data_IF_387030155448
#
_entry.id   IF_387030155448
#
_cell.length_a   1.000
_cell.length_b   1.000
_cell.length_c   1.000
_cell.angle_alpha   90.00
_cell.angle_beta   90.00
_cell.angle_gamma   90.00
#
_symmetry.space_group_name_H-M   'P 1'
#
loop_
_entity.id
_entity.type
_entity.pdbx_description
1 polymer ?
#
# COMPACT_ATOMS: atom_id res chain seq x y z
N UNK A 1 -1.72 -15.09 15.12
CA UNK A 1 -0.93 -13.96 15.43
C UNK A 1 -0.04 -13.45 14.52
N UNK A 2 0.53 -12.32 14.31
CA UNK A 2 0.82 -11.52 12.96
C UNK A 2 2.53 -11.65 12.94
N UNK A 3 3.39 -12.74 11.99
CA UNK A 3 4.55 -12.10 12.05
C UNK A 3 4.72 -11.44 10.67
N UNK A 4 5.68 -9.80 11.20
CA UNK A 4 6.35 -9.42 10.18
C UNK A 4 8.04 -9.68 9.73
N UNK A 5 7.66 -9.55 8.39
CA UNK A 5 9.76 -9.64 8.16
C UNK A 5 9.86 -8.95 6.81
N UNK A 6 10.33 -8.96 6.01
CA UNK A 6 10.90 -8.51 4.77
C UNK A 6 10.06 -9.33 3.44
N UNK A 7 10.16 -8.76 2.51
CA UNK A 7 9.37 -9.32 1.05
C UNK A 7 10.85 -10.20 0.96
N UNK A 8 10.71 -11.69 0.36
CA UNK A 8 11.02 -12.72 0.03
C UNK A 8 11.00 -13.04 -1.60
N UNK A 9 12.22 -13.20 -2.20
CA UNK A 9 11.73 -14.26 -3.47
C UNK A 9 10.78 -15.01 -3.38
N UNK A 10 9.44 -15.55 -3.91
CA UNK A 10 8.49 -16.57 -3.72
C UNK A 10 7.38 -16.05 -3.03
N UNK A 11 7.07 -14.51 -2.74
CA UNK A 11 6.32 -13.57 -1.74
C UNK A 11 5.38 -13.23 -3.38
N UNK A 12 5.97 -12.81 -4.29
CA UNK A 12 5.30 -11.97 -5.42
C UNK A 12 3.65 -12.50 -6.06
N UNK A 13 3.33 -13.79 -5.88
CA UNK A 13 1.91 -14.07 -6.22
C UNK A 13 0.84 -13.64 -4.51
N UNK A 14 1.63 -14.18 -3.68
CA UNK A 14 0.53 -14.07 -2.47
C UNK A 14 0.01 -12.40 -2.54
N UNK A 15 1.38 -11.20 -2.42
CA UNK A 15 1.31 -9.92 -2.65
C UNK A 15 0.65 -9.49 -3.85
N UNK A 16 0.71 -9.80 -4.75
CA UNK A 16 -0.30 -9.40 -6.21
C UNK A 16 -1.71 -9.60 -5.75
N UNK A 17 -2.01 -11.04 -5.20
CA UNK A 17 -3.70 -11.12 -4.70
C UNK A 17 -3.81 -10.43 -3.52
N UNK A 18 -3.27 -10.22 -2.77
CA UNK A 18 -3.89 -9.09 -1.30
C UNK A 18 -4.32 -7.63 -2.09
N UNK A 19 -2.85 -7.40 -2.69
CA UNK A 19 -3.27 -6.02 -3.49
C UNK A 19 -4.87 -6.39 -4.13
N UNK A 20 -4.64 -6.79 -5.51
CA UNK A 20 -6.27 -7.12 -5.72
C UNK A 20 -7.70 -7.65 -5.17
N UNK A 21 -7.65 -8.02 -4.32
CA UNK A 21 -9.05 -8.93 -3.14
C UNK A 21 -8.79 -7.48 -2.16
N UNK A 22 -8.14 -6.50 -1.72
CA UNK A 22 -8.00 -5.13 -1.17
C UNK A 22 -8.62 -4.24 -2.41
N UNK A 23 -7.91 -3.98 -2.87
CA UNK A 23 -8.84 -2.81 -4.07
C UNK A 23 -10.38 -3.58 -4.34
N UNK A 24 -10.56 -4.68 -4.82
CA UNK A 24 -11.84 -5.28 -5.45
C UNK A 24 -13.11 -5.15 -4.03
N UNK A 25 -12.53 -5.46 -2.68
CA UNK A 25 -13.28 -5.63 -1.87
C UNK A 25 -13.28 -4.72 -0.75
N UNK A 26 -12.33 -3.78 -0.70
CA UNK A 26 -12.37 -2.94 0.56
C UNK A 26 -12.12 -1.46 -0.08
N UNK A 27 -12.31 -1.43 -1.60
CA UNK A 27 -11.86 -0.15 -2.16
C UNK A 27 -13.39 0.17 -3.09
N UNK A 28 -14.32 -0.61 -3.08
CA UNK A 28 -15.17 -0.47 -4.13
C UNK A 28 -16.45 0.15 -3.44
N UNK A 29 -16.22 0.55 -2.02
CA UNK A 29 -17.20 1.90 -1.48
C UNK A 29 -16.91 2.95 -1.81
N UNK A 30 -15.55 3.60 -2.64
CA UNK A 30 -15.46 4.69 -2.76
C UNK A 30 -15.14 4.60 -3.95
N UNK A 31 -14.82 3.74 -4.72
CA UNK A 31 -14.52 3.70 -6.52
C UNK A 31 -15.71 3.10 -6.87
N UNK A 32 -16.15 3.32 -8.14
CA UNK A 32 -16.82 2.82 -9.38
C UNK A 32 -15.76 1.37 -10.07
N UNK A 33 -16.90 0.60 -10.37
CA UNK A 33 -15.96 -0.67 -11.36
C UNK A 33 -14.92 -0.65 -12.33
N UNK A 34 -15.52 0.25 -13.02
CA UNK A 34 -14.50 1.08 -13.64
C UNK A 34 -13.04 1.03 -13.66
N UNK A 35 -13.08 2.15 -12.35
CA UNK A 35 -11.75 2.55 -11.82
C UNK A 35 -11.20 1.46 -11.15
N UNK A 36 -11.83 0.78 -10.22
CA UNK A 36 -11.30 -0.82 -9.52
C UNK A 36 -10.56 -1.77 -10.66
N UNK A 37 -11.01 -2.13 -12.04
CA UNK A 37 -10.67 -2.50 -13.08
C UNK A 37 -9.39 -1.78 -13.41
N UNK A 38 -9.46 -0.72 -13.56
CA UNK A 38 -7.80 -0.17 -13.82
C UNK A 38 -7.06 0.01 -13.07
N UNK A 39 -7.23 0.43 -12.04
CA UNK A 39 -6.29 0.08 -10.62
C UNK A 39 -5.58 -0.92 -10.44
N UNK A 40 -6.34 -2.24 -10.53
CA UNK A 40 -6.33 -3.47 -10.28
C UNK A 40 -6.74 -4.51 -11.11
N UNK A 41 -6.30 -5.15 -12.45
CA UNK A 41 -6.69 -5.45 -13.27
C UNK A 41 -6.88 -6.92 -12.20
N UNK A 42 -7.75 -7.91 -12.94
CA UNK A 42 -8.09 -9.03 -11.90
C UNK A 42 -7.10 -10.13 -12.81
N UNK A 43 -6.91 -9.68 -14.03
CA UNK A 43 -6.24 -10.75 -14.49
C UNK A 43 -5.09 -9.96 -15.94
N UNK A 44 -3.76 -10.66 -15.82
CA UNK A 44 -3.02 -10.32 -16.51
C UNK A 44 -1.95 -9.22 -16.32
N UNK A 45 -2.08 -9.49 -14.68
CA UNK A 45 -0.58 -9.05 -13.87
C UNK A 45 0.02 -10.35 -13.56
N UNK A 46 1.43 -9.74 -14.02
CA UNK A 46 2.37 -10.60 -14.06
C UNK A 46 3.09 -10.21 -12.80
N UNK A 47 3.33 -11.39 -11.41
CA UNK A 47 3.76 -11.03 -10.34
C UNK A 47 4.95 -10.79 -10.21
N UNK A 48 6.03 -11.00 -11.03
CA UNK A 48 7.66 -11.01 -10.96
C UNK A 48 7.99 -9.16 -11.20
N UNK A 49 6.83 -9.22 -12.39
CA UNK A 49 6.95 -8.08 -13.04
C UNK A 49 6.60 -7.10 -11.98
N UNK A 50 5.34 -7.30 -11.56
CA UNK A 50 4.69 -6.21 -10.82
C UNK A 50 5.48 -5.83 -9.08
N UNK A 51 5.62 -6.63 -8.68
CA UNK A 51 6.89 -7.06 -6.98
C UNK A 51 8.13 -6.32 -7.83
N UNK A 52 8.84 -6.17 -8.97
CA UNK A 52 10.14 -5.72 -9.29
C UNK A 52 10.69 -4.48 -8.37
N UNK A 53 9.90 -3.78 -8.52
CA UNK A 53 10.12 -2.65 -7.48
C UNK A 53 10.34 -2.88 -6.09
N UNK A 54 9.29 -3.85 -5.50
CA UNK A 54 9.44 -3.93 -4.20
C UNK A 54 10.27 -4.29 -3.73
N UNK A 55 11.56 -4.98 -4.60
CA UNK A 55 12.73 -5.47 -3.76
C UNK A 55 13.80 -4.43 -4.29
N UNK A 56 13.41 -3.28 -4.41
CA UNK A 56 14.37 -2.38 -4.26
C UNK A 56 13.88 -1.22 -3.51
N UNK A 57 12.96 -1.39 -2.87
CA UNK A 57 12.75 -0.13 -1.69
C UNK A 57 12.38 -1.25 -0.70
N UNK A 58 12.69 -0.30 0.64
CA UNK A 58 12.25 -1.02 2.24
C UNK A 58 10.82 -1.75 2.21
N UNK A 59 10.45 -2.73 1.92
CA UNK A 59 9.24 -3.86 1.70
C UNK A 59 9.06 -4.65 2.68
N UNK A 60 7.88 -4.38 3.42
CA UNK A 60 7.31 -5.52 4.80
C UNK A 60 6.33 -5.84 4.14
N UNK A 61 6.47 -7.54 4.79
CA UNK A 61 4.83 -8.31 4.66
C UNK A 61 4.92 -8.80 5.93
N UNK A 62 3.23 -9.00 6.26
CA UNK A 62 2.53 -9.04 7.20
C UNK A 62 2.22 -10.39 7.07
N UNK A 63 2.54 -11.54 7.96
CA UNK A 63 2.07 -13.30 7.74
C UNK A 63 0.74 -13.48 8.58
N UNK A 64 -0.05 -14.01 8.46
CA UNK A 64 -0.86 -14.76 9.45
C UNK A 64 -0.96 -16.43 8.97
N UNK A 65 -0.94 -17.29 9.85
CA UNK A 65 -0.70 -18.84 9.98
C UNK A 65 -0.38 -18.88 8.55
N UNK A 66 1.09 -18.63 8.27
CA UNK A 66 2.05 -18.63 7.19
C UNK A 66 1.88 -18.57 5.85
N UNK A 67 0.53 -17.50 5.53
CA UNK A 67 0.10 -16.58 4.78
C UNK A 67 -0.14 -14.96 4.78
N UNK A 68 0.79 -14.43 4.01
CA UNK A 68 0.86 -13.04 3.25
C UNK A 68 -0.98 -12.33 3.55
N UNK A 69 -1.00 -11.51 4.35
CA UNK A 69 -2.02 -10.99 4.66
C UNK A 69 -1.75 -9.40 4.75
N UNK A 70 -1.08 -8.84 4.49
CA UNK A 70 -0.60 -7.32 4.11
C UNK A 70 0.83 -7.21 3.61
N UNK A 71 0.96 -6.15 2.91
CA UNK A 71 2.45 -5.61 2.62
C UNK A 71 2.41 -3.71 2.59
N UNK A 72 3.62 -3.18 2.70
CA UNK A 72 3.95 -2.17 2.28
C UNK A 72 5.35 -1.69 2.13
N UNK A 73 5.68 -0.83 0.73
CA UNK A 73 6.75 -0.59 0.67
C UNK A 73 7.02 1.05 0.54
N UNK A 74 8.32 1.50 1.42
CA UNK A 74 8.71 3.02 1.14
C UNK A 74 9.66 3.06 0.15
N UNK A 75 10.32 3.60 -0.46
CA UNK A 75 11.59 4.20 -1.37
C UNK A 75 12.38 4.42 -0.34
N UNK A 76 13.46 4.71 -0.86
CA UNK A 76 14.32 5.48 -0.15
C UNK A 76 14.43 7.22 -0.23
N UNK A 77 13.55 7.49 -0.64
CA UNK A 77 13.35 8.69 -0.68
C UNK A 77 12.46 9.24 -0.01
N UNK A 78 11.54 8.27 1.04
CA UNK A 78 10.19 8.43 1.73
C UNK A 78 9.38 8.68 0.62
N UNK A 79 8.67 8.27 0.21
CA UNK A 79 7.29 7.88 -0.60
C UNK A 79 7.09 6.77 -0.43
N UNK A 80 5.84 6.35 0.42
CA UNK A 80 5.28 5.51 0.57
C UNK A 80 4.54 5.06 -0.38
N UNK A 81 4.85 4.22 -1.14
CA UNK A 81 3.99 3.72 -2.54
C UNK A 81 3.17 3.35 -1.78
N UNK A 82 3.07 2.17 -1.99
CA UNK A 82 1.85 0.87 -1.51
C UNK A 82 1.75 0.53 0.01
N UNK A 83 0.35 0.22 0.69
CA UNK A 83 0.08 -0.20 1.73
C UNK A 83 -1.63 -0.71 1.50
N UNK A 84 -1.40 -2.23 1.35
CA UNK A 84 -2.65 -3.15 1.80
C UNK A 84 -2.98 -4.19 2.82
N UNK A 85 -3.57 -4.21 2.85
CA UNK A 85 -4.23 -5.27 3.88
C UNK A 85 -5.53 -6.57 3.36
N UNK A 86 -5.19 -7.81 3.30
CA UNK A 86 -6.43 -8.17 3.43
C UNK A 86 -7.73 -8.15 3.57
N UNK A 87 -9.38 -8.07 2.51
CA UNK A 87 -10.01 -8.06 3.34
C UNK A 87 -10.50 -8.71 4.70
N UNK A 88 -10.20 -9.55 4.90
CA UNK A 88 -9.81 -10.92 6.33
C UNK A 88 -9.35 -10.04 7.40
N UNK A 89 -8.57 -9.10 6.81
CA UNK A 89 -7.68 -8.83 8.51
C UNK A 89 -7.81 -7.35 8.37
N UNK A 90 -8.74 -7.10 8.41
CA UNK A 90 -8.72 -5.12 7.92
C UNK A 90 -9.18 -5.15 9.81
N UNK A 91 -9.07 -3.95 10.10
CA UNK A 91 -9.27 -3.43 11.19
C UNK A 91 -8.58 -4.26 12.64
N UNK A 92 -7.51 -4.74 12.38
CA UNK A 92 -6.65 -5.57 13.34
C UNK A 92 -5.27 -4.70 13.48
N UNK A 93 -5.26 -3.39 12.85
CA UNK A 93 -3.49 -2.35 13.10
C UNK A 93 -2.51 -3.20 12.00
N UNK A 94 -3.12 -3.90 11.46
CA UNK A 94 -1.80 -4.36 10.05
C UNK A 94 -1.17 -2.89 9.56
N UNK A 95 -1.99 -2.73 8.90
CA UNK A 95 -1.28 -0.90 8.38
C UNK A 95 -0.67 -0.12 9.09
N UNK A 96 -1.17 -0.18 10.04
CA UNK A 96 -0.80 0.65 11.15
C UNK A 96 0.36 0.56 11.30
N UNK A 97 0.85 -0.74 11.68
CA UNK A 97 2.20 -1.26 12.34
C UNK A 97 3.15 -1.16 10.73
N UNK A 98 2.94 -1.67 9.86
CA UNK A 98 3.37 -1.46 8.93
C UNK A 98 3.66 0.12 8.25
N UNK A 99 3.20 0.88 8.44
CA UNK A 99 3.74 2.21 8.18
C UNK A 99 4.53 2.71 8.81
N UNK A 100 4.22 2.25 10.75
CA UNK A 100 5.38 2.68 11.99
C UNK A 100 6.42 2.21 12.01
N UNK A 101 6.46 1.16 11.00
CA UNK A 101 8.37 0.37 11.22
C UNK A 101 8.62 1.09 9.85
N UNK A 102 8.48 1.39 9.11
CA UNK A 102 8.57 1.57 7.64
C UNK A 102 9.06 2.93 8.14
N UNK A 103 8.64 4.05 8.92
CA UNK A 103 8.51 5.40 9.18
C UNK A 103 9.98 5.33 9.91
N UNK A 104 9.97 4.48 10.95
CA UNK A 104 11.29 4.53 11.72
C UNK A 104 12.65 4.11 10.76
N UNK A 105 12.17 3.39 9.91
CA UNK A 105 13.28 3.02 8.90
C UNK A 105 13.85 4.11 8.33
N UNK A 106 12.95 4.84 7.52
CA UNK A 106 13.02 5.97 7.25
C UNK A 106 13.76 7.21 8.22
N UNK A 107 13.24 7.35 8.89
CA UNK A 107 14.25 8.04 9.87
C UNK A 107 15.66 7.99 10.11
N UNK A 108 16.07 6.27 10.74
CA UNK A 108 17.35 6.17 10.77
C UNK A 108 17.98 6.19 9.75
N UNK A 109 17.68 6.37 8.26
CA UNK A 109 18.13 6.78 7.39
C UNK A 109 18.37 8.65 7.03
N UNK A 110 17.65 9.15 7.82
CA UNK A 110 18.42 10.77 7.81
C UNK A 110 17.23 10.89 6.50
N UNK A 111 15.87 10.55 6.60
CA UNK A 111 14.38 11.12 6.05
C UNK A 111 13.56 11.77 6.94
N UNK A 112 12.97 12.84 6.36
CA UNK A 112 12.48 13.81 7.92
C UNK A 112 10.93 14.37 6.86
N UNK A 113 10.77 13.38 5.98
CA UNK A 113 9.46 13.76 5.56
C UNK A 113 8.94 12.84 4.75
N UNK A 114 7.96 12.37 4.98
CA UNK A 114 7.15 11.20 4.17
C UNK A 114 5.59 11.77 3.25
N UNK A 115 5.63 11.13 2.21
CA UNK A 115 4.54 11.10 1.42
C UNK A 115 4.10 10.26 0.92
N UNK A 116 2.67 10.40 1.13
CA UNK A 116 1.91 9.08 0.09
C UNK A 116 0.77 9.73 -0.55
N UNK A 117 0.65 9.19 -1.81
CA UNK A 117 -0.83 8.89 -2.15
C UNK A 117 -1.87 8.20 -1.91
N UNK A 118 -2.53 8.63 -0.93
CA UNK A 118 -3.72 8.41 -0.29
C UNK A 118 -5.33 7.88 -1.25
N UNK A 119 -5.46 6.87 -1.40
CA UNK A 119 -6.78 6.19 -1.98
C UNK A 119 -7.93 7.22 -1.10
N UNK A 120 -9.19 7.39 -1.17
CA UNK A 120 -10.35 7.78 -0.71
C UNK A 120 -10.24 6.69 0.37
N UNK A 121 -10.12 5.64 0.26
CA UNK A 121 -10.84 4.63 0.83
C UNK A 121 -9.80 4.65 2.22
N UNK A 122 -8.19 5.57 1.99
CA UNK A 122 -7.36 4.81 2.80
C UNK A 122 -7.00 6.53 3.70
N UNK A 123 -8.27 7.73 3.13
CA UNK A 123 -7.87 8.93 3.60
C UNK A 123 -7.67 9.25 4.83
N UNK A 124 -8.53 8.56 5.87
CA UNK A 124 -8.90 8.80 7.15
C UNK A 124 -7.49 8.16 7.76
N UNK A 125 -7.90 6.72 7.60
CA UNK A 125 -6.07 5.89 8.28
C UNK A 125 -5.34 6.73 8.15
N UNK A 126 -4.76 7.56 6.64
CA UNK A 126 -3.62 8.54 7.18
C UNK A 126 -3.57 9.52 7.91
N UNK A 127 -5.01 10.79 8.20
CA UNK A 127 -5.02 11.13 9.30
C UNK A 127 -4.76 11.23 10.24
N UNK A 128 -5.21 9.79 10.70
CA UNK A 128 -5.10 9.49 11.91
C UNK A 128 -3.86 8.93 12.50
N UNK A 129 -2.90 8.83 11.17
CA UNK A 129 -1.19 8.24 11.67
C UNK A 129 -0.66 9.63 11.29
N UNK A 130 -0.90 10.83 11.15
CA UNK A 130 -0.80 11.99 11.23
C UNK A 130 -0.38 12.46 9.94
N UNK A 131 -0.81 12.56 9.06
CA UNK A 131 -0.46 12.96 7.57
C UNK A 131 -1.68 13.71 7.54
N UNK A 132 -0.72 15.14 6.90
CA UNK A 132 -1.41 16.22 6.34
C UNK A 132 -1.97 16.06 4.72
N UNK A 133 -3.25 16.38 4.61
CA UNK A 133 -3.25 16.51 2.86
C UNK A 133 -2.60 17.61 2.41
N UNK A 134 -1.88 17.84 1.34
CA UNK A 134 -0.88 18.49 0.20
C UNK A 134 -1.79 18.84 -1.03
N UNK A 135 -2.37 18.34 -1.48
CA UNK A 135 -3.11 18.35 -2.58
C UNK A 135 -3.79 16.85 -3.08
N UNK A 136 -5.43 17.40 -3.42
CA UNK A 136 -6.21 16.40 -4.68
C UNK A 136 -5.45 15.91 -5.86
N UNK A 137 -5.37 14.77 -5.83
CA UNK A 137 -4.28 14.45 -7.19
C UNK A 137 -5.20 13.36 -8.07
N UNK A 138 -5.28 13.40 -9.76
CA UNK A 138 -5.67 12.17 -10.16
C UNK A 138 -4.76 11.62 -11.20
N UNK A 139 -4.67 10.27 -10.88
CA UNK A 139 -3.78 9.74 -11.94
C UNK A 139 -4.52 9.04 -12.75
N UNK A 140 -3.86 8.44 -14.00
CA UNK A 140 -4.49 7.90 -15.07
C UNK A 140 -3.55 6.45 -15.34
N UNK A 141 -4.83 5.24 -15.41
CA UNK A 141 -4.29 3.92 -15.15
C UNK A 141 -5.15 3.80 -16.56
N UNK A 142 -4.46 2.72 -17.85
CA UNK A 142 -5.58 1.95 -19.43
C UNK A 142 -6.24 3.61 -19.21
N UNK A 143 -6.26 4.54 -19.48
CA UNK A 143 -7.06 5.83 -19.80
C UNK A 143 -7.99 5.94 -19.09
N UNK A 144 -7.95 5.60 -17.73
CA UNK A 144 -9.08 5.29 -16.64
C UNK A 144 -8.79 6.60 -15.66
N UNK A 145 -9.52 7.90 -15.21
CA UNK A 145 -8.54 8.97 -14.45
C UNK A 145 -9.49 8.10 -12.98
N UNK A 146 -8.67 8.33 -11.97
CA UNK A 146 -8.55 7.92 -10.28
C UNK A 146 -8.09 8.49 -9.76
N UNK A 147 -8.91 9.31 -8.58
CA UNK A 147 -8.82 10.24 -8.00
C UNK A 147 -8.05 9.87 -7.21
N UNK A 148 -7.32 10.29 -5.85
CA UNK A 148 -6.28 9.97 -4.71
C UNK A 148 -6.07 11.69 -4.12
N UNK A 149 -5.36 11.47 -2.74
CA UNK A 149 -4.81 12.83 -2.34
C UNK A 149 -3.21 12.81 -1.98
N UNK A 150 -2.61 13.24 -2.29
CA UNK A 150 -1.42 13.39 -2.07
C UNK A 150 -1.03 14.09 -0.10
N UNK A 151 -0.43 13.37 0.67
CA UNK A 151 -0.33 13.56 1.90
C UNK A 151 1.20 13.37 1.92
N UNK A 152 1.06 14.00 3.27
CA UNK A 152 2.76 14.42 3.62
C UNK A 152 2.69 14.02 5.58
N UNK A 153 3.96 13.75 6.03
CA UNK A 153 3.82 13.62 7.46
C UNK A 153 5.56 14.16 7.29
N UNK A 154 5.88 14.95 8.35
CA UNK A 154 7.47 15.93 8.81
C UNK A 154 7.28 14.24 10.16
N UNK A 155 8.78 13.70 9.68
CA UNK A 155 9.09 12.59 11.12
C UNK A 155 10.58 12.86 11.79
#
# INVERSE_FOLDING_TARGET
MIQWRSIQHGDEAAIVAVFIASVHQVARRDYPPEQLAAWAPETGIDPVAWCAPLFQDDTLVAVSAGRIVGFANMTLAGYLDRVYVAPTHQGQGIASHLVSVLERHARAHGVHRITVAASHTALAFFKAQGYQVVWANIVERDGVRIGNTIMAKVI
#
